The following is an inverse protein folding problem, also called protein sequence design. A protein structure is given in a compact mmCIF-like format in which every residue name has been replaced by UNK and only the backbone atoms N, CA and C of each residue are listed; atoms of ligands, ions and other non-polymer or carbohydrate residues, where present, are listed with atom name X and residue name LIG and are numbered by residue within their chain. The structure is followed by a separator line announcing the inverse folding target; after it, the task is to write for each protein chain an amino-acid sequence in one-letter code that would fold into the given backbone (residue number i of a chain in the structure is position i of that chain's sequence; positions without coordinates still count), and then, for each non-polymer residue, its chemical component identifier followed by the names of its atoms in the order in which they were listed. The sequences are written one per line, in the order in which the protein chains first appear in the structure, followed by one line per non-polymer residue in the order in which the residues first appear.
data_IF_447831563545
#
_entry.id   IF_447831563545
#
_cell.length_a   1.000
_cell.length_b   1.000
_cell.length_c   1.000
_cell.angle_alpha   90.00
_cell.angle_beta   90.00
_cell.angle_gamma   90.00
#
_symmetry.space_group_name_H-M   'P 1'
#
loop_
_entity.id
_entity.type
_entity.pdbx_description
1 polymer ?
#
# COMPACT_ATOMS: atom_id res chain seq x y z
N UNK A 1 -1.32 4.68 14.50
CA UNK A 1 -1.62 3.83 13.60
C UNK A 1 -1.82 2.17 14.79
N UNK A 2 -2.70 1.64 13.65
CA UNK A 2 -3.10 0.84 14.01
C UNK A 2 -3.13 -0.48 12.69
N UNK A 3 -2.61 -1.77 12.95
CA UNK A 3 -2.05 -3.15 12.28
C UNK A 3 -3.82 -3.98 11.70
N UNK A 4 -3.42 -5.09 11.50
CA UNK A 4 -4.73 -6.03 11.12
C UNK A 4 -4.97 -6.69 12.09
N UNK A 5 -4.14 -7.21 13.40
CA UNK A 5 -4.89 -7.64 14.48
C UNK A 5 -5.32 -7.24 15.30
N UNK A 6 -5.43 -5.61 15.03
CA UNK A 6 -6.29 -4.38 16.18
C UNK A 6 -7.90 -4.80 15.98
N UNK A 7 -8.66 -5.21 14.77
CA UNK A 7 -9.80 -5.44 14.39
C UNK A 7 -10.02 -7.30 14.50
N UNK A 8 -9.26 -8.05 15.38
CA UNK A 8 -9.79 -9.20 15.47
C UNK A 8 -11.13 -9.20 16.42
N UNK A 9 -10.73 -8.54 17.27
CA UNK A 9 -12.37 -8.84 18.01
C UNK A 9 -13.85 -8.45 17.52
N UNK A 10 -13.61 -7.24 16.48
CA UNK A 10 -15.12 -6.94 15.95
C UNK A 10 -14.85 -8.12 14.93
N UNK A 11 -14.54 -8.98 14.60
CA UNK A 11 -14.71 -9.70 13.08
C UNK A 11 -16.15 -10.74 13.36
N UNK A 12 -16.05 -11.43 14.90
CA UNK A 12 -17.51 -12.34 14.75
C UNK A 12 -18.60 -11.26 15.30
N UNK A 13 -18.36 -10.35 15.31
CA UNK A 13 -20.19 -9.53 15.79
C UNK A 13 -20.13 -8.91 14.50
N UNK A 14 -19.67 -8.61 13.79
CA UNK A 14 -19.50 -8.18 11.92
C UNK A 14 -19.99 -9.21 11.18
N UNK A 15 -19.43 -10.64 11.15
CA UNK A 15 -19.80 -11.91 10.54
C UNK A 15 -21.67 -12.37 11.13
N UNK A 16 -21.92 -12.05 12.36
CA UNK A 16 -23.24 -12.21 13.12
C UNK A 16 -24.41 -11.20 12.62
N UNK A 17 -23.87 -10.14 12.23
CA UNK A 17 -24.45 -9.14 11.38
C UNK A 17 -24.90 -9.33 10.32
N UNK A 18 -23.44 -9.68 9.17
CA UNK A 18 -23.39 -10.09 7.70
C UNK A 18 -24.93 -11.10 7.73
N UNK A 19 -24.83 -12.15 8.77
CA UNK A 19 -25.34 -13.97 8.70
C UNK A 19 -27.37 -13.25 8.74
N UNK A 20 -27.46 -12.75 9.91
CA UNK A 20 -28.73 -12.17 10.19
C UNK A 20 -29.15 -11.18 9.18
N UNK A 21 -28.92 -10.25 8.72
CA UNK A 21 -29.29 -9.28 7.74
C UNK A 21 -29.37 -9.82 6.56
N UNK A 22 -28.78 -11.24 6.16
CA UNK A 22 -28.79 -12.16 5.07
C UNK A 22 -28.10 -11.24 3.69
N UNK A 23 -26.95 -10.62 4.06
CA UNK A 23 -26.22 -10.38 3.21
C UNK A 23 -24.82 -11.55 2.93
N UNK A 24 -24.67 -12.16 4.12
CA UNK A 24 -23.66 -13.40 3.39
C UNK A 24 -24.33 -14.70 4.04
N UNK A 25 -23.87 -15.87 2.90
CA UNK A 25 -24.49 -16.91 2.60
C UNK A 25 -23.24 -18.04 2.61
N UNK A 26 -23.39 -19.22 2.51
CA UNK A 26 -22.79 -20.28 2.73
C UNK A 26 -22.38 -20.48 0.75
N UNK A 27 -21.55 -20.62 0.13
CA UNK A 27 -21.08 -21.35 -0.77
C UNK A 27 -19.87 -21.56 -0.76
N UNK A 28 -19.64 -23.52 -1.41
CA UNK A 28 -18.70 -24.22 -1.56
C UNK A 28 -17.92 -24.43 -0.02
N UNK A 29 -18.71 -23.74 0.85
CA UNK A 29 -18.29 -24.44 2.16
C UNK A 29 -17.67 -23.52 2.97
N UNK A 30 -17.52 -21.99 2.00
CA UNK A 30 -16.76 -20.56 2.79
C UNK A 30 -18.25 -19.87 3.00
N UNK A 31 -17.61 -19.00 3.82
CA UNK A 31 -19.49 -17.68 3.53
C UNK A 31 -18.75 -16.31 2.95
N UNK A 32 -19.89 -16.18 2.22
CA UNK A 32 -19.48 -15.42 0.90
C UNK A 32 -20.48 -14.02 0.83
N UNK A 33 -20.20 -13.08 0.20
CA UNK A 33 -20.84 -11.75 0.11
C UNK A 33 -20.95 -11.52 -1.65
N UNK A 34 -22.30 -11.83 -2.39
CA UNK A 34 -22.47 -11.32 -3.75
C UNK A 34 -22.18 -10.37 -3.87
N UNK A 35 -21.05 -9.66 -4.84
CA UNK A 35 -20.64 -8.30 -4.78
C UNK A 35 -20.50 -7.88 -6.73
N UNK A 36 -20.77 -9.17 -7.25
CA UNK A 36 -21.13 -8.98 -8.64
C UNK A 36 -22.29 -7.74 -9.11
N UNK A 37 -22.16 -7.10 -9.93
CA UNK A 37 -23.42 -6.13 -10.50
C UNK A 37 -23.81 -6.54 -11.91
N UNK A 38 -24.94 -6.47 -12.60
CA UNK A 38 -25.42 -6.38 -13.46
C UNK A 38 -24.46 -5.74 -15.13
N UNK A 39 -24.18 -4.39 -14.55
CA UNK A 39 -22.97 -4.00 -15.84
C UNK A 39 -21.84 -4.14 -15.46
N UNK A 40 -21.13 -4.96 -14.76
CA UNK A 40 -19.93 -5.22 -14.42
C UNK A 40 -19.49 -5.47 -15.88
N UNK A 41 -18.80 -5.10 -16.71
CA UNK A 41 -17.96 -6.28 -17.90
C UNK A 41 -16.84 -6.99 -17.72
N UNK A 42 -16.23 -7.71 -16.86
CA UNK A 42 -15.37 -8.64 -16.36
C UNK A 42 -16.38 -9.19 -14.87
N UNK A 43 -16.30 -10.76 -14.68
CA UNK A 43 -16.40 -11.49 -13.43
C UNK A 43 -16.17 -10.96 -12.32
N UNK A 44 -16.87 -10.49 -11.43
CA UNK A 44 -15.88 -10.30 -10.15
C UNK A 44 -16.67 -11.45 -9.38
N UNK A 45 -15.98 -12.09 -8.51
CA UNK A 45 -15.95 -13.31 -7.86
C UNK A 45 -16.44 -12.85 -6.43
N UNK A 46 -17.65 -13.25 -5.52
CA UNK A 46 -17.71 -13.15 -4.12
C UNK A 46 -17.34 -12.72 -3.09
N UNK A 47 -17.31 -11.68 -2.87
CA UNK A 47 -16.70 -11.31 -1.66
C UNK A 47 -16.44 -12.41 -0.64
N UNK A 48 -15.04 -12.83 0.20
CA UNK A 48 -14.65 -13.96 0.94
C UNK A 48 -14.77 -13.30 2.22
N UNK A 49 -15.67 -13.45 3.58
CA UNK A 49 -16.14 -13.30 4.45
C UNK A 49 -15.41 -14.41 5.34
N UNK A 50 -15.44 -15.51 5.21
CA UNK A 50 -14.92 -16.80 6.40
C UNK A 50 -14.47 -17.50 4.87
N UNK A 51 -13.30 -18.41 5.10
CA UNK A 51 -12.98 -20.08 4.98
C UNK A 51 -13.87 -20.93 4.76
N UNK A 52 -13.43 -21.81 4.80
CA UNK A 52 -14.25 -23.57 4.97
C UNK A 52 -13.93 -23.62 6.40
N UNK A 53 -12.98 -23.24 6.52
CA UNK A 53 -11.93 -23.57 8.07
C UNK A 53 -13.05 -22.39 9.17
N UNK A 54 -13.29 -21.86 9.10
CA UNK A 54 -13.84 -20.49 10.05
C UNK A 54 -12.73 -19.51 10.16
N UNK A 55 -11.81 -19.43 9.21
CA UNK A 55 -10.70 -18.63 9.68
C UNK A 55 -11.17 -17.01 8.66
N UNK A 56 -10.81 -15.93 9.28
CA UNK A 56 -10.70 -15.13 8.55
C UNK A 56 -9.53 -14.89 7.41
N UNK A 57 -10.00 -13.62 6.00
CA UNK A 57 -9.22 -13.18 5.32
C UNK A 57 -8.79 -12.32 5.64
N UNK A 58 -8.11 -11.58 4.41
CA UNK A 58 -7.85 -10.03 4.45
C UNK A 58 -8.78 -9.11 4.20
N UNK A 59 -9.90 -9.47 3.73
CA UNK A 59 -11.01 -9.55 2.76
C UNK A 59 -11.88 -8.92 4.29
N UNK A 60 -12.20 -9.67 5.26
CA UNK A 60 -12.39 -9.92 6.46
C UNK A 60 -12.12 -8.92 7.17
N UNK A 61 -10.87 -8.48 7.37
CA UNK A 61 -9.93 -7.59 8.55
C UNK A 61 -10.12 -6.08 7.44
N UNK A 62 -10.01 -6.11 6.35
CA UNK A 62 -10.62 -4.61 5.55
C UNK A 62 -11.99 -4.12 5.57
N UNK A 63 -13.18 -5.21 6.27
CA UNK A 63 -13.95 -4.78 6.50
C UNK A 63 -14.33 -4.40 7.70
N UNK A 64 -13.71 -5.32 8.62
CA UNK A 64 -13.94 -4.65 10.25
C UNK A 64 -13.08 -3.35 10.25
N UNK A 65 -12.23 -3.09 9.98
CA UNK A 65 -11.13 -1.76 9.85
C UNK A 65 -12.68 -0.91 9.10
N UNK A 66 -12.93 -0.83 8.15
CA UNK A 66 -14.01 -0.01 7.54
C UNK A 66 -15.35 -0.02 8.99
N UNK A 67 -15.38 -0.63 9.26
CA UNK A 67 -17.14 -0.97 10.33
C UNK A 67 -16.19 -0.17 11.55
N UNK A 68 -15.08 -0.38 12.37
CA UNK A 68 -14.33 0.39 13.19
C UNK A 68 -14.17 1.68 13.01
N UNK A 69 -13.87 2.53 11.65
CA UNK A 69 -13.59 3.52 10.85
C UNK A 69 -14.74 4.74 11.24
N UNK A 70 -15.82 4.00 10.67
CA UNK A 70 -16.82 4.60 10.75
C UNK A 70 -17.81 4.77 12.42
N UNK A 71 -17.39 3.86 12.80
CA UNK A 71 -18.37 3.83 14.13
C UNK A 71 -16.94 5.08 15.10
N UNK A 72 -15.82 4.84 14.89
CA UNK A 72 -14.67 5.86 16.13
C UNK A 72 -14.74 6.98 15.55
N UNK A 73 -14.46 7.40 13.85
CA UNK A 73 -14.05 8.77 13.34
C UNK A 73 -15.50 9.32 12.48
N UNK A 74 -16.09 8.37 11.92
CA UNK A 74 -17.01 8.96 11.10
C UNK A 74 -16.32 9.23 9.62
N UNK A 75 -15.19 9.21 9.04
CA UNK A 75 -14.45 9.60 8.10
C UNK A 75 -15.22 10.18 6.61
N UNK A 76 -15.09 11.28 6.39
CA UNK A 76 -15.65 11.61 5.02
C UNK A 76 -14.82 10.81 3.63
N UNK A 77 -13.95 10.17 3.75
CA UNK A 77 -12.89 9.78 2.98
C UNK A 77 -12.34 8.79 3.49
N UNK A 78 -12.37 7.69 3.02
CA UNK A 78 -11.39 6.33 3.11
C UNK A 78 -10.14 6.18 2.37
N UNK A 79 -8.63 6.31 2.25
CA UNK A 79 -7.91 5.97 0.94
C UNK A 79 -7.14 4.81 1.43
N UNK A 80 -6.98 4.06 0.28
CA UNK A 80 -5.87 2.69 0.69
C UNK A 80 -5.23 3.20 -0.27
N UNK A 81 -3.84 3.43 -0.02
CA UNK A 81 -2.96 3.57 -1.16
C UNK A 81 -1.90 2.16 -0.55
N UNK A 82 -1.94 1.17 -2.10
CA UNK A 82 -1.69 -0.05 -1.76
C UNK A 82 -1.12 -0.13 -3.15
N UNK A 83 -0.33 -2.01 -3.49
CA UNK A 83 -0.19 -2.13 -4.63
C UNK A 83 -1.17 -1.99 -5.78
N UNK A 84 -1.33 -1.72 -6.87
CA UNK A 84 -2.42 -1.72 -7.92
C UNK A 84 -3.06 -3.12 -8.33
N UNK A 85 -1.70 -4.26 -7.96
CA UNK A 85 -2.14 -5.95 -8.07
C UNK A 85 -3.45 -6.02 -7.35
N UNK A 86 -3.82 -4.99 -5.74
CA UNK A 86 -4.80 -5.69 -5.16
C UNK A 86 -5.98 -5.07 -5.68
N UNK A 87 -6.41 -4.15 -6.45
CA UNK A 87 -7.16 -3.57 -7.55
C UNK A 87 -8.27 -4.27 -6.97
N UNK A 88 -8.89 -5.71 -7.52
CA UNK A 88 -9.47 -6.27 -7.22
C UNK A 88 -10.21 -6.56 -5.90
N UNK A 89 -9.68 -7.05 -5.32
CA UNK A 89 -9.52 -7.13 -3.76
C UNK A 89 -10.30 -6.12 -3.35
N UNK A 90 -10.19 -4.64 -3.44
CA UNK A 90 -10.42 -3.62 -3.05
C UNK A 90 -11.47 -3.49 -3.83
N UNK A 91 -12.37 -3.54 -4.97
CA UNK A 91 -12.97 -3.54 -5.40
C UNK A 91 -14.80 -4.32 -5.10
N UNK A 92 -13.98 -6.00 -4.43
CA UNK A 92 -14.59 -6.40 -3.57
C UNK A 92 -15.25 -6.27 -2.63
N UNK A 93 -14.10 -5.42 -1.63
CA UNK A 93 -14.11 -4.99 -0.10
C UNK A 93 -15.29 -4.01 -0.09
N UNK A 94 -14.87 -3.12 -1.22
CA UNK A 94 -15.60 -1.93 -1.12
C UNK A 94 -17.36 -2.13 -1.36
N UNK A 95 -17.39 -2.75 -2.64
CA UNK A 95 -18.74 -3.13 -2.62
C UNK A 95 -19.41 -3.55 -1.64
N UNK A 96 -18.40 -4.38 -1.16
CA UNK A 96 -19.27 -5.92 0.23
C UNK A 96 -19.72 -4.62 0.92
N UNK A 97 -18.70 -3.62 1.56
CA UNK A 97 -18.95 -2.97 2.76
C UNK A 97 -19.82 -1.90 2.20
N UNK A 98 -20.37 -1.38 0.91
CA UNK A 98 -21.34 -0.54 0.48
C UNK A 98 -22.94 -1.62 0.57
N UNK A 99 -22.40 -2.67 0.17
CA UNK A 99 -24.22 -3.66 0.17
C UNK A 99 -24.55 -3.82 1.38
N UNK A 100 -23.25 -4.07 2.15
CA UNK A 100 -23.81 -4.99 4.00
C UNK A 100 -23.94 -3.25 4.62
N UNK A 101 -23.68 -2.32 4.26
CA UNK A 101 -23.95 -1.10 5.02
C UNK A 101 -23.31 -0.69 6.28
N UNK A 102 -21.62 -1.42 5.96
CA UNK A 102 -20.65 -1.01 6.73
C UNK A 102 -19.64 -0.20 6.60
N UNK A 103 -20.07 1.15 5.62
CA UNK A 103 -20.13 2.25 5.47
C UNK A 103 -21.21 3.01 4.70
N UNK A 104 -21.28 4.89 5.25
CA UNK A 104 -22.14 5.43 5.36
C UNK A 104 -22.49 5.53 4.25
N UNK A 105 -23.37 5.53 2.97
CA UNK A 105 -23.66 6.44 1.64
C UNK A 105 -22.36 7.46 1.65
N UNK A 106 -22.34 8.45 1.99
CA UNK A 106 -21.52 9.93 2.00
C UNK A 106 -20.75 9.50 2.40
N UNK A 107 -19.96 8.46 2.86
CA UNK A 107 -18.20 8.06 2.87
C UNK A 107 -17.68 7.18 1.59
N UNK A 108 -16.53 8.58 1.18
CA UNK A 108 -16.04 8.04 0.26
C UNK A 108 -15.20 6.47 0.09
N UNK A 109 -14.68 5.96 -0.72
CA UNK A 109 -13.88 4.45 -1.04
C UNK A 109 -13.03 4.61 -1.94
N UNK A 110 -11.70 5.18 -1.83
CA UNK A 110 -11.01 5.57 -2.70
C UNK A 110 -9.82 4.56 -2.43
N UNK A 111 -9.30 3.92 -4.09
CA UNK A 111 -8.08 3.02 -3.99
C UNK A 111 -7.25 3.80 -5.00
N UNK A 112 -6.07 4.01 -4.27
CA UNK A 112 -4.92 4.38 -5.14
C UNK A 112 -3.71 3.07 -5.14
N UNK A 113 -3.67 2.87 -6.52
CA UNK A 113 -2.92 1.68 -7.12
C UNK A 113 -1.61 2.17 -7.15
N UNK A 114 -0.38 1.91 -6.76
CA UNK A 114 0.56 2.34 -6.94
C UNK A 114 1.44 1.09 -7.63
N UNK A 115 2.44 1.56 -8.65
CA UNK A 115 3.54 0.54 -9.69
C UNK A 115 4.33 -0.03 -8.67
N UNK A 116 4.82 -1.13 -9.27
CA UNK A 116 6.62 -1.72 -8.41
C UNK A 116 7.76 -0.49 -8.93
N UNK A 117 8.54 -0.70 -7.62
CA UNK A 117 9.80 -0.19 -7.62
C UNK A 117 10.60 -1.39 -8.31
N UNK A 118 11.17 -1.21 -9.26
CA UNK A 118 11.88 -2.24 -10.69
C UNK A 118 13.44 -1.98 -10.29
N UNK A 119 14.57 -3.03 -10.51
CA UNK A 119 16.14 -2.83 -10.94
C UNK A 119 16.07 -2.71 -12.33
N UNK A 120 17.25 -2.33 -12.53
CA UNK A 120 17.86 -2.05 -13.62
C UNK A 120 17.19 -2.98 -14.87
N UNK A 121 17.17 -4.54 -14.31
CA UNK A 121 17.12 -5.78 -14.83
C UNK A 121 15.11 -5.78 -15.24
N UNK A 122 14.91 -5.17 -14.57
CA UNK A 122 13.30 -4.56 -15.35
C UNK A 122 12.50 -5.50 -13.80
N UNK A 123 12.97 -6.05 -12.84
CA UNK A 123 12.06 -6.94 -12.08
C UNK A 123 12.44 -6.64 -10.44
N UNK A 124 11.08 -6.69 -9.85
CA UNK A 124 11.65 -6.28 -8.56
C UNK A 124 12.47 -6.13 -7.50
N UNK A 125 12.87 -4.17 -7.40
CA UNK A 125 14.36 -4.28 -6.66
C UNK A 125 14.58 -5.09 -5.50
N UNK A 126 15.75 -5.99 -5.64
CA UNK A 126 16.17 -6.99 -4.44
C UNK A 126 17.42 -6.47 -4.16
N UNK A 127 17.94 -7.02 -2.80
CA UNK A 127 19.37 -7.03 -2.10
C UNK A 127 20.20 -7.74 -3.09
N UNK A 128 21.63 -7.20 -2.81
CA UNK A 128 22.65 -7.80 -3.49
C UNK A 128 22.38 -9.67 -3.36
N UNK A 129 21.95 -9.76 -1.97
CA UNK A 129 21.64 -11.20 -1.31
C UNK A 129 20.64 -12.11 -2.18
N UNK A 130 19.62 -11.42 -2.95
CA UNK A 130 18.74 -11.71 -3.72
C UNK A 130 17.06 -11.82 -3.25
N UNK A 131 17.18 -11.50 -2.07
CA UNK A 131 15.92 -11.05 -0.93
C UNK A 131 15.48 -9.31 -1.68
N UNK A 132 14.16 -9.85 -1.04
CA UNK A 132 13.09 -8.25 -1.13
C UNK A 132 14.12 -6.99 -0.26
N UNK A 133 14.14 -5.99 -1.58
CA UNK A 133 14.77 -5.09 -0.99
C UNK A 133 13.72 -4.26 0.31
N UNK A 134 14.40 -4.01 1.91
CA UNK A 134 13.68 -3.29 2.58
C UNK A 134 13.78 -1.72 2.61
N UNK A 135 13.01 -0.86 2.74
CA UNK A 135 12.85 0.44 2.46
C UNK A 135 14.19 0.60 3.26
N UNK A 136 14.65 0.60 4.43
CA UNK A 136 15.83 0.38 5.45
C UNK A 136 17.07 0.46 4.35
N UNK A 137 17.38 -0.66 3.79
CA UNK A 137 18.73 -0.71 3.06
C UNK A 137 18.96 -0.05 1.78
N UNK A 138 17.31 0.62 1.13
CA UNK A 138 17.62 1.15 0.41
C UNK A 138 17.89 2.56 0.46
N UNK A 139 17.64 3.25 1.55
CA UNK A 139 18.13 4.49 2.31
C UNK A 139 19.28 4.63 2.38
N UNK A 140 19.75 3.77 3.35
CA UNK A 140 21.19 3.40 3.34
C UNK A 140 22.06 2.99 2.42
N UNK A 141 21.63 2.22 1.37
CA UNK A 141 22.49 2.51 0.10
C UNK A 141 22.47 3.51 -0.75
N UNK A 142 21.36 4.68 -0.60
CA UNK A 142 22.06 5.88 -1.31
C UNK A 142 22.39 7.23 -0.31
N UNK A 143 21.73 6.95 1.11
CA UNK A 143 23.01 7.43 1.76
C UNK A 143 24.35 7.26 1.40
N UNK A 144 24.66 5.76 1.63
CA UNK A 144 26.24 5.34 1.34
C UNK A 144 26.54 6.51 -0.22
N UNK A 145 25.91 6.20 -1.00
CA UNK A 145 26.96 6.70 -2.19
C UNK A 145 26.77 8.11 -2.32
N UNK A 146 25.66 8.82 -1.37
CA UNK A 146 25.78 10.62 -1.24
C UNK A 146 26.97 10.84 -0.08
N UNK A 147 26.78 10.35 0.45
CA UNK A 147 28.22 10.33 1.68
C UNK A 147 29.32 10.06 1.09
N UNK A 148 29.50 8.94 0.26
CA UNK A 148 30.61 8.98 -0.60
C UNK A 148 31.09 10.57 -1.58
N UNK A 149 30.52 10.43 -1.97
CA UNK A 149 30.29 11.80 -3.15
C UNK A 149 30.84 13.78 -2.58
N UNK A 150 29.81 13.57 -1.22
CA UNK A 150 29.96 14.75 -0.18
C UNK A 150 31.39 14.99 0.06
N UNK A 151 32.09 13.63 0.61
CA UNK A 151 33.28 13.53 1.27
C UNK A 151 34.09 13.63 0.67
N UNK A 152 34.23 13.68 -0.77
CA UNK A 152 34.93 13.88 -1.58
C UNK A 152 35.37 15.31 -1.77
N UNK A 153 35.03 15.74 -1.43
CA UNK A 153 34.88 17.74 -0.30
C UNK A 153 35.53 17.71 1.03
N UNK A 154 36.94 17.68 0.49
CA UNK A 154 37.60 17.53 1.96
C UNK A 154 37.68 19.10 2.70
N UNK A 155 36.91 19.87 2.21
CA UNK A 155 36.67 20.96 2.78
C UNK A 155 35.99 21.19 3.85
N UNK A 156 34.68 20.00 3.86
CA UNK A 156 33.43 19.78 4.45
C UNK A 156 33.80 19.22 5.75
N UNK A 157 33.15 19.35 6.98
CA UNK A 157 33.43 18.81 8.22
C UNK A 157 32.64 17.56 8.21
N UNK A 158 33.25 16.41 8.68
CA UNK A 158 32.85 15.22 9.00
C UNK A 158 31.11 15.42 9.76
N UNK A 159 31.31 15.58 10.46
CA UNK A 159 29.56 15.63 10.81
C UNK A 159 28.81 16.05 10.26
N UNK A 160 29.06 17.65 9.24
CA UNK A 160 28.48 18.29 8.18
C UNK A 160 27.82 17.16 6.89
N UNK A 161 28.99 16.40 6.35
CA UNK A 161 28.89 15.71 5.61
C UNK A 161 28.24 14.45 5.44
N UNK A 162 27.75 13.95 6.77
CA UNK A 162 26.88 12.99 7.17
C UNK A 162 25.54 13.66 7.60
N UNK A 163 25.36 14.78 7.88
CA UNK A 163 23.91 15.07 7.91
C UNK A 163 23.35 15.67 6.24
N UNK A 164 24.48 16.41 5.83
CA UNK A 164 24.07 16.70 4.36
C UNK A 164 23.64 15.35 3.37
N UNK A 165 24.00 14.51 3.60
CA UNK A 165 24.53 12.90 3.26
C UNK A 165 22.63 12.41 3.21
N UNK A 166 22.66 12.84 4.49
CA UNK A 166 21.19 11.58 5.17
C UNK A 166 19.99 12.89 4.42
N UNK A 167 19.76 14.47 4.58
CA UNK A 167 18.91 14.91 3.59
C UNK A 167 18.85 15.16 2.63
N UNK A 168 20.00 14.89 1.33
CA UNK A 168 19.70 14.92 0.32
C UNK A 168 19.57 12.93 -0.14
N UNK A 169 20.16 12.00 0.53
CA UNK A 169 19.55 10.59 0.85
C UNK A 169 18.21 10.53 0.47
N UNK A 170 17.51 10.69 1.41
CA UNK A 170 15.97 11.06 1.67
C UNK A 170 15.22 11.35 0.29
N UNK A 171 15.60 12.93 -0.06
CA UNK A 171 15.13 13.82 -0.84
C UNK A 171 15.37 13.09 -2.11
N UNK A 172 16.65 12.61 -2.91
CA UNK A 172 16.82 11.79 -3.76
C UNK A 172 16.20 10.89 -3.61
N UNK A 173 15.50 9.90 -2.94
CA UNK A 173 14.53 9.17 -2.77
C UNK A 173 13.15 9.56 -3.38
N UNK A 174 12.88 10.29 -2.09
CA UNK A 174 11.55 10.89 -2.44
C UNK A 174 10.99 11.31 -3.76
N UNK A 175 11.78 12.40 -4.34
CA UNK A 175 12.09 12.97 -5.54
C UNK A 175 11.95 11.65 -6.56
N UNK A 176 12.69 10.74 -6.63
CA UNK A 176 12.77 9.69 -7.56
C UNK A 176 11.57 8.94 -7.87
N UNK A 177 10.98 8.60 -6.36
CA UNK A 177 9.23 8.29 -6.48
C UNK A 177 8.34 8.71 -6.78
N UNK A 178 8.19 9.85 -6.19
CA UNK A 178 7.02 11.12 -6.74
C UNK A 178 7.31 11.48 -7.69
N UNK A 179 8.14 11.64 -8.70
CA UNK A 179 8.18 11.87 -9.87
C UNK A 179 8.06 10.98 -11.10
N UNK A 180 7.66 10.09 -10.73
CA UNK A 180 6.72 9.07 -11.40
C UNK A 180 5.25 9.01 -11.29
N UNK A 181 4.47 8.52 -12.37
CA UNK A 181 3.64 8.44 -12.21
C UNK A 181 3.14 7.18 -11.65
N UNK A 182 1.90 8.00 -10.04
CA UNK A 182 1.84 6.83 -9.31
C UNK A 182 1.81 5.08 -9.43
N UNK A 183 0.30 4.86 -10.84
CA UNK A 183 0.02 3.91 -11.44
C UNK A 183 1.23 3.18 -12.18
N UNK A 184 2.24 3.51 -12.33
CA UNK A 184 3.63 3.06 -13.34
C UNK A 184 4.07 2.55 -12.76
N UNK A 185 5.01 1.12 -13.35
CA UNK A 185 6.00 0.31 -12.64
C UNK A 185 7.29 1.92 -13.34
N UNK A 186 8.44 1.85 -12.28
CA UNK A 186 9.71 2.44 -12.63
C UNK A 186 10.57 1.64 -12.21
N UNK A 187 12.17 2.07 -13.03
CA UNK A 187 13.01 1.48 -12.81
C UNK A 187 13.85 2.71 -11.93
N UNK A 188 14.73 2.24 -10.32
CA UNK A 188 14.86 2.44 -9.60
C UNK A 188 16.62 2.48 -9.62
N UNK A 189 17.24 3.44 -10.23
CA UNK A 189 18.57 3.66 -10.44
C UNK A 189 19.12 4.65 -9.92
N UNK A 190 20.17 3.96 -8.33
CA UNK A 190 20.86 4.43 -7.64
C UNK A 190 21.68 5.99 -8.13
N UNK A 191 22.30 5.68 -8.99
CA UNK A 191 23.45 6.57 -9.40
C UNK A 191 22.30 7.79 -10.29
N UNK A 192 21.45 7.13 -11.04
CA UNK A 192 20.74 8.69 -11.64
C UNK A 192 20.22 9.37 -11.11
N UNK A 193 19.01 8.82 -9.68
CA UNK A 193 18.41 9.56 -8.40
C UNK A 193 19.64 10.38 -7.65
N UNK A 194 20.80 10.05 -7.76
CA UNK A 194 21.74 10.42 -7.00
C UNK A 194 22.70 11.78 -7.86
N UNK A 195 22.50 11.56 -9.02
CA UNK A 195 23.02 12.48 -10.08
C UNK A 195 22.88 13.99 -9.31
N UNK A 196 23.94 14.97 -9.44
CA UNK A 196 23.63 16.30 -9.26
C UNK A 196 23.35 17.27 -10.41
N UNK A 197 23.20 16.19 -11.59
CA UNK A 197 22.78 16.71 -13.31
C UNK A 197 21.35 16.40 -13.36
N UNK A 198 20.58 17.13 -14.08
CA UNK A 198 18.85 16.91 -14.74
C UNK A 198 18.11 17.16 -13.11
N UNK A 199 17.10 15.99 -13.87
CA UNK A 199 15.86 16.48 -13.30
C UNK A 199 15.96 15.12 -11.91
N UNK A 200 16.52 15.60 -10.65
CA UNK A 200 16.86 14.91 -9.27
C UNK A 200 16.27 16.01 -7.83
N UNK A 201 16.03 14.93 -7.30
CA UNK A 201 16.19 15.52 -5.83
C UNK A 201 17.51 15.88 -5.49
N UNK A 202 18.24 15.33 -6.00
CA UNK A 202 19.90 16.58 -5.71
C UNK A 202 20.17 17.56 -6.12
N UNK A 203 19.35 18.00 -7.32
CA UNK A 203 20.05 19.28 -8.11
C UNK A 203 18.28 19.71 -7.50
N UNK A 204 17.66 20.03 -6.90
CA UNK A 204 16.77 20.43 -6.44
C UNK A 204 16.52 21.32 -4.88
N UNK A 205 18.29 20.40 -4.39
CA UNK A 205 18.31 21.31 -2.93
C UNK A 205 19.68 22.18 -3.46
#
# INVERSE_FOLDING_TARGET
WKGEADVQERIPGMVEYMKREGYAHESEGALVVDVAREDDTKEIPPCMILKSDGAALYDTTDLATIQERMEEIAPDEIIYVVDKRQELHFEQVFRCARKTKLVAPETELKFLGFGTMNGRDGKPFKTRDGGVMRLEYLLEEVYDEMYQKISENREMPEAEAKNTAEIVALSAVKYGDLSNQASKDYVFDIQRFTSSEGNTGVYLL
#
